data_IF_997712565950
#
_entry.id   IF_997712565950
#
_cell.length_a   1.000
_cell.length_b   1.000
_cell.length_c   1.000
_cell.angle_alpha   90.00
_cell.angle_beta   90.00
_cell.angle_gamma   90.00
#
_symmetry.space_group_name_H-M   'P 1'
#
loop_
_entity.id
_entity.type
_entity.pdbx_description
1 polymer ?
#
# COMPACT_ATOMS: atom_id res chain seq x y z
N UNK A 1 -10.05 -5.97 -10.53
CA UNK A 1 -9.18 -5.67 -9.52
C UNK A 1 -8.90 -6.22 -8.41
N UNK A 2 -7.19 -6.48 -8.63
CA UNK A 2 -7.16 -6.91 -7.21
C UNK A 2 -6.78 -5.84 -6.30
N UNK A 3 -6.73 -5.84 -4.64
CA UNK A 3 -6.45 -5.07 -3.57
C UNK A 3 -6.14 -5.64 -2.13
N UNK A 4 -5.01 -5.14 -1.69
CA UNK A 4 -4.91 -5.97 -0.18
C UNK A 4 -5.63 -5.07 0.63
N UNK A 5 -6.29 -5.64 1.55
CA UNK A 5 -7.66 -4.89 1.91
C UNK A 5 -6.99 -4.77 3.69
N UNK A 6 -5.95 -4.09 4.33
CA UNK A 6 -5.95 -4.17 5.32
C UNK A 6 -5.80 -2.44 5.84
N UNK A 7 -5.84 -1.89 7.08
CA UNK A 7 -6.57 -0.28 7.27
C UNK A 7 -7.10 0.70 6.22
N UNK A 8 -6.10 1.16 5.75
CA UNK A 8 -7.09 2.16 4.44
C UNK A 8 -7.39 1.28 2.65
N UNK A 9 -7.12 -0.18 3.29
CA UNK A 9 -7.83 -0.88 1.83
C UNK A 9 -8.99 -1.20 2.43
N UNK A 10 -8.97 -1.33 3.46
CA UNK A 10 -10.85 -1.48 4.07
C UNK A 10 -11.70 -0.82 3.24
N UNK A 11 -11.16 0.68 3.72
CA UNK A 11 -11.89 2.14 3.10
C UNK A 11 -12.33 2.22 1.96
N UNK A 12 -11.14 1.51 0.76
CA UNK A 12 -10.74 1.69 -0.18
C UNK A 12 -11.33 0.83 -1.05
N UNK A 13 -12.19 -0.84 -0.27
CA UNK A 13 -12.66 -1.98 -0.90
C UNK A 13 -13.99 -0.95 -0.78
N UNK A 14 -14.46 -1.06 0.66
CA UNK A 14 -15.93 -0.38 0.99
C UNK A 14 -16.54 0.46 -0.43
N UNK A 15 -16.06 1.70 -0.70
CA UNK A 15 -16.07 2.65 -1.90
C UNK A 15 -15.93 1.81 -3.00
N UNK A 16 -15.27 0.94 -3.13
CA UNK A 16 -15.54 0.06 -4.78
C UNK A 16 -16.43 -0.70 -4.74
N UNK A 17 -16.91 -1.10 -3.80
CA UNK A 17 -18.14 -1.92 -3.68
C UNK A 17 -19.34 -1.19 -3.46
N UNK A 18 -19.38 -0.01 -3.36
CA UNK A 18 -20.18 0.76 -3.56
C UNK A 18 -20.44 1.21 -4.75
N UNK A 19 -19.50 1.95 -5.78
CA UNK A 19 -19.25 2.55 -6.47
C UNK A 19 -19.85 1.72 -7.85
N UNK A 20 -19.72 0.02 -7.53
CA UNK A 20 -20.36 -1.40 -8.54
C UNK A 20 -19.58 -1.13 -10.05
N UNK A 21 -18.21 -0.69 -10.29
CA UNK A 21 -17.51 -0.28 -11.67
C UNK A 21 -16.54 -1.47 -11.60
N UNK A 22 -16.31 -2.24 -10.62
CA UNK A 22 -15.18 -3.23 -10.54
C UNK A 22 -15.51 -4.79 -9.93
N UNK A 23 -14.75 -5.62 -10.49
CA UNK A 23 -14.59 -6.79 -10.12
C UNK A 23 -13.77 -6.85 -8.91
N UNK A 24 -13.83 -6.99 -8.05
CA UNK A 24 -13.04 -6.62 -6.70
C UNK A 24 -12.11 -8.00 -6.20
N UNK A 25 -10.85 -8.32 -5.60
CA UNK A 25 -10.40 -9.60 -5.42
C UNK A 25 -10.00 -8.83 -4.38
N UNK A 26 -9.90 -9.74 -2.83
CA UNK A 26 -8.91 -9.16 -2.13
C UNK A 26 -7.77 -10.47 -2.04
N UNK A 27 -6.52 -9.78 -1.87
CA UNK A 27 -5.45 -10.60 -1.65
C UNK A 27 -4.98 -10.87 0.10
N UNK A 28 -5.09 -12.13 0.35
CA UNK A 28 -4.85 -12.16 1.53
C UNK A 28 -4.07 -13.93 1.36
N UNK A 29 -3.39 -14.21 3.37
CA UNK A 29 -2.32 -14.82 3.13
C UNK A 29 -3.09 -16.65 3.83
N UNK A 30 -4.49 -16.25 3.57
CA UNK A 30 -5.07 -17.66 4.21
C UNK A 30 -7.02 -17.61 3.51
N UNK A 31 -7.44 -19.12 4.10
CA UNK A 31 -8.80 -18.58 3.86
C UNK A 31 -9.40 -17.72 4.71
N UNK A 32 -10.39 -16.87 4.18
CA UNK A 32 -10.92 -15.80 3.75
C UNK A 32 -12.94 -16.10 4.47
N UNK A 33 -13.42 -15.70 5.43
CA UNK A 33 -14.84 -15.78 5.06
C UNK A 33 -15.45 -14.84 3.66
N UNK A 34 -16.29 -15.53 2.87
CA UNK A 34 -16.96 -15.05 1.61
C UNK A 34 -17.56 -13.98 2.38
N UNK A 35 -16.94 -12.57 1.65
CA UNK A 35 -17.74 -11.03 1.88
C UNK A 35 -18.33 -10.77 0.59
N UNK A 36 -19.61 -10.35 0.70
CA UNK A 36 -20.12 -10.01 -0.38
C UNK A 36 -19.97 -9.12 -1.40
N UNK A 37 -19.82 -9.36 -2.55
CA UNK A 37 -19.32 -8.13 -3.48
C UNK A 37 -17.65 -8.14 -3.56
N UNK A 38 -17.38 -9.00 -2.77
CA UNK A 38 -15.78 -9.66 -3.14
C UNK A 38 -15.40 -11.10 -3.15
N UNK A 39 -14.41 -11.27 -4.02
CA UNK A 39 -13.81 -12.65 -3.90
C UNK A 39 -12.37 -12.39 -3.28
N UNK A 40 -12.38 -13.58 -2.96
CA UNK A 40 -10.77 -13.43 -2.16
C UNK A 40 -9.60 -14.52 -2.90
N UNK A 41 -8.53 -14.12 -3.01
CA UNK A 41 -7.49 -14.66 -3.50
C UNK A 41 -6.29 -14.73 -2.68
N UNK A 42 -5.81 -15.97 -3.06
CA UNK A 42 -4.16 -16.68 -1.96
C UNK A 42 -3.43 -15.79 -2.84
N UNK A 43 -2.79 -14.98 -1.86
CA UNK A 43 -1.31 -14.55 -2.37
C UNK A 43 0.00 -15.45 -1.60
N UNK A 44 1.16 -15.47 -2.04
CA UNK A 44 2.00 -15.69 -1.03
C UNK A 44 3.16 -14.70 -1.45
N UNK A 45 3.23 -13.73 -0.40
CA UNK A 45 3.91 -12.91 -0.73
C UNK A 45 5.33 -13.21 -1.04
N UNK A 46 6.19 -13.88 -0.32
CA UNK A 46 7.21 -14.54 -0.23
C UNK A 46 7.75 -15.76 -1.68
N UNK A 47 6.46 -15.78 -2.61
CA UNK A 47 6.87 -16.15 -3.53
C UNK A 47 5.65 -16.31 -5.05
N UNK A 48 7.05 -14.58 -5.57
CA UNK A 48 6.50 -14.52 -6.81
C UNK A 48 5.70 -15.02 -8.15
N UNK A 49 6.54 -16.32 -8.76
CA UNK A 49 5.61 -16.72 -9.63
C UNK A 49 4.59 -17.70 -9.06
N UNK A 50 4.34 -18.00 -7.82
CA UNK A 50 2.70 -18.64 -7.63
C UNK A 50 1.98 -17.29 -7.44
N UNK A 51 2.62 -16.07 -7.23
CA UNK A 51 1.18 -14.91 -6.75
C UNK A 51 1.08 -14.45 -8.52
N UNK A 52 2.12 -14.08 -9.31
CA UNK A 52 2.02 -13.98 -10.52
C UNK A 52 0.79 -14.86 -11.67
N UNK A 53 1.03 -16.26 -11.16
CA UNK A 53 0.31 -17.12 -12.04
C UNK A 53 -1.33 -16.92 -11.32
N UNK A 54 -1.37 -16.60 -10.29
CA UNK A 54 -2.84 -16.66 -9.38
C UNK A 54 -3.37 -15.01 -9.98
N UNK A 55 -2.64 -14.12 -9.85
CA UNK A 55 -3.37 -12.87 -10.63
C UNK A 55 -3.46 -12.90 -12.27
N UNK A 56 -2.98 -13.90 -12.87
CA UNK A 56 -3.07 -14.28 -13.90
C UNK A 56 -4.08 -15.21 -14.69
N UNK A 57 -4.88 -16.14 -13.85
CA UNK A 57 -5.64 -16.81 -13.54
C UNK A 57 -7.10 -16.26 -13.42
N UNK A 58 -6.72 -14.96 -12.24
CA UNK A 58 -7.81 -14.54 -12.28
C UNK A 58 -8.36 -13.34 -12.65
N UNK A 59 -7.49 -12.91 -13.95
CA UNK A 59 -7.15 -11.90 -15.21
C UNK A 59 -7.03 -10.52 -14.46
N UNK A 60 -6.13 -10.72 -13.35
CA UNK A 60 -6.13 -9.00 -12.85
C UNK A 60 -5.52 -8.23 -13.64
N UNK A 61 -6.20 -6.90 -13.52
CA UNK A 61 -5.83 -5.91 -14.92
C UNK A 61 -4.79 -4.70 -13.92
N UNK A 62 -5.33 -4.38 -12.68
CA UNK A 62 -4.97 -3.66 -11.64
C UNK A 62 -4.60 -3.66 -10.22
N UNK A 63 -3.31 -3.92 -9.77
CA UNK A 63 -3.35 -4.46 -8.62
C UNK A 63 -2.88 -3.24 -7.81
N UNK A 64 -3.61 -3.05 -6.38
CA UNK A 64 -3.52 -2.00 -5.76
C UNK A 64 -2.72 -2.43 -4.34
N UNK A 65 -1.69 -2.31 -3.47
CA UNK A 65 -1.15 -2.37 -2.80
C UNK A 65 -1.59 -1.67 -1.51
N UNK A 66 -2.02 -2.10 -0.74
CA UNK A 66 -2.17 -1.30 0.76
C UNK A 66 -1.42 -1.59 2.13
N UNK A 67 0.08 -2.45 1.44
CA UNK A 67 0.26 -3.30 2.54
C UNK A 67 0.78 -2.06 3.63
N UNK A 68 1.19 -2.15 4.95
CA UNK A 68 1.54 -1.12 5.68
C UNK A 68 2.95 -1.93 5.59
N UNK A 69 3.95 -0.81 5.01
CA UNK A 69 5.03 -0.73 4.99
C UNK A 69 5.95 -0.03 6.02
N UNK A 70 6.51 -0.62 7.18
CA UNK A 70 7.25 -0.30 8.20
C UNK A 70 7.97 -1.03 8.61
N UNK A 71 8.31 -1.95 7.69
CA UNK A 71 10.12 -2.81 8.49
C UNK A 71 10.07 -3.20 6.85
N UNK A 72 11.08 -3.94 6.73
CA UNK A 72 12.27 -4.63 5.85
C UNK A 72 11.18 -5.42 4.95
N UNK A 73 10.87 -6.49 6.15
CA UNK A 73 9.47 -7.94 5.40
C UNK A 73 8.05 -6.93 4.14
N UNK A 74 8.42 -5.82 5.31
CA UNK A 74 6.80 -5.64 4.37
C UNK A 74 7.11 -4.87 3.52
N UNK A 75 8.50 -4.02 2.84
CA UNK A 75 9.13 -3.89 1.65
C UNK A 75 9.32 -4.47 1.06
N UNK A 76 9.59 -5.93 1.32
CA UNK A 76 10.04 -7.14 0.09
C UNK A 76 8.70 -7.60 0.04
N UNK A 77 7.68 -7.74 0.43
CA UNK A 77 6.40 -8.26 0.25
C UNK A 77 6.10 -7.31 -0.86
N UNK A 78 6.04 -6.00 -0.92
CA UNK A 78 5.57 -4.96 -1.95
C UNK A 78 6.48 -5.07 -3.08
N UNK A 79 7.61 -5.24 -3.31
CA UNK A 79 8.77 -5.36 -4.09
C UNK A 79 8.08 -6.60 -4.86
N UNK A 80 7.79 -7.95 -3.97
CA UNK A 80 7.49 -9.08 -4.61
C UNK A 80 6.49 -8.93 -5.50
N UNK A 81 4.89 -7.57 -4.76
CA UNK A 81 4.21 -7.90 -5.70
C UNK A 81 4.27 -7.07 -7.01
N UNK A 82 5.38 -6.00 -6.69
CA UNK A 82 5.46 -5.19 -8.04
C UNK A 82 6.32 -6.62 -9.06
N UNK A 83 7.17 -6.98 -8.87
CA UNK A 83 7.86 -8.42 -9.92
C UNK A 83 6.83 -9.17 -10.16
N UNK A 84 5.80 -9.80 -9.31
CA UNK A 84 4.78 -10.96 -9.32
C UNK A 84 3.77 -10.33 -10.67
N UNK A 85 3.05 -8.43 -10.61
CA UNK A 85 2.60 -8.04 -11.47
C UNK A 85 2.87 -7.87 -12.60
N UNK A 86 4.43 -7.46 -12.74
CA UNK A 86 5.57 -7.81 -14.31
C UNK A 86 5.26 -8.39 -14.91
N UNK A 87 5.43 -9.77 -13.89
CA UNK A 87 5.38 -11.99 -14.89
C UNK A 87 3.90 -11.84 -15.09
N UNK A 88 2.92 -11.25 -14.55
CA UNK A 88 1.60 -11.81 -14.72
C UNK A 88 1.44 -10.89 -16.04
N UNK A 89 0.83 -11.85 -17.74
CA UNK A 89 0.52 -11.04 -18.69
C UNK A 89 -1.05 -10.01 -18.37
N UNK A 90 -1.59 -10.48 -17.35
CA UNK A 90 -2.94 -9.35 -17.31
C UNK A 90 -2.78 -8.34 -16.93
N UNK A 91 -1.58 -8.26 -15.65
CA UNK A 91 -1.51 -7.38 -14.74
C UNK A 91 -1.09 -6.03 -15.51
N UNK A 92 -1.66 -4.79 -15.82
CA UNK A 92 -1.08 -3.34 -16.65
C UNK A 92 -0.81 -2.53 -15.56
N UNK A 93 -1.66 -2.28 -14.37
CA UNK A 93 -1.22 -0.85 -13.42
C UNK A 93 -1.19 -1.54 -12.37
N UNK A 94 -0.72 -0.80 -11.79
CA UNK A 94 0.01 -1.37 -10.10
C UNK A 94 0.17 0.70 -9.34
N UNK A 95 -0.49 0.14 -8.23
CA UNK A 95 -0.73 1.05 -7.18
C UNK A 95 -0.25 0.80 -6.12
N UNK A 96 1.13 1.44 -6.26
CA UNK A 96 2.07 1.70 -4.70
C UNK A 96 1.70 2.06 -3.20
N UNK A 97 1.47 1.27 -2.09
CA UNK A 97 1.01 1.31 -0.99
C UNK A 97 1.89 2.81 -0.41
N UNK A 98 1.76 3.92 -0.74
CA UNK A 98 2.55 5.48 -0.07
C UNK A 98 1.45 6.19 0.02
N UNK A 99 0.35 5.88 0.85
CA UNK A 99 -0.21 6.98 1.51
C UNK A 99 -0.07 8.05 2.31
N UNK A 100 0.82 8.38 1.95
CA UNK A 100 1.43 8.97 2.98
C UNK A 100 1.70 11.06 2.25
N UNK A 101 2.43 11.47 2.66
CA UNK A 101 3.27 12.70 2.27
C UNK A 101 4.44 12.62 0.96
N UNK A 102 3.86 13.40 0.08
CA UNK A 102 4.74 13.65 -1.33
C UNK A 102 6.40 13.23 -0.87
N UNK A 103 7.19 12.41 -0.90
CA UNK A 103 8.82 12.60 -0.56
C UNK A 103 9.31 12.65 -1.79
N UNK A 104 9.66 13.72 -1.69
CA UNK A 104 10.33 14.64 -3.10
C UNK A 104 12.03 14.64 -2.88
N UNK A 105 12.40 14.15 -3.69
CA UNK A 105 13.90 14.05 -3.17
C UNK A 105 14.92 15.40 -3.14
N UNK A 106 14.19 16.36 -3.66
CA UNK A 106 14.70 17.78 -3.98
C UNK A 106 13.81 18.42 -2.41
N UNK A 107 12.88 18.42 -1.72
CA UNK A 107 12.00 19.18 -0.92
C UNK A 107 12.50 18.71 0.42
N UNK A 108 13.43 18.35 1.04
CA UNK A 108 14.01 17.85 2.09
C UNK A 108 15.02 18.79 2.26
N UNK A 109 15.45 19.72 2.52
CA UNK A 109 16.90 20.18 2.40
C UNK A 109 18.12 19.12 2.97
N UNK A 110 17.74 18.17 3.17
CA UNK A 110 19.03 17.05 3.96
C UNK A 110 19.00 16.28 2.54
N UNK A 111 20.10 15.57 2.00
CA UNK A 111 20.46 14.92 1.37
C UNK A 111 19.86 13.37 1.44
N UNK A 112 19.48 12.63 0.49
CA UNK A 112 18.36 11.28 0.78
C UNK A 112 19.24 10.25 1.39
N UNK A 113 20.37 10.47 1.73
CA UNK A 113 21.23 9.55 2.47
C UNK A 113 20.80 9.61 3.73
N UNK A 114 20.26 10.98 4.35
CA UNK A 114 20.55 11.40 5.64
C UNK A 114 18.83 11.36 5.78
N UNK A 115 17.77 11.45 4.52
CA UNK A 115 16.18 10.94 4.94
C UNK A 115 16.22 9.50 5.18
N UNK A 116 16.74 8.42 4.49
CA UNK A 116 17.11 7.26 4.86
C UNK A 116 17.68 6.38 6.17
N UNK A 117 18.42 6.86 6.52
CA UNK A 117 19.00 7.14 7.57
C UNK A 117 18.35 7.12 8.77
N UNK A 118 16.96 8.75 8.77
CA UNK A 118 16.13 8.80 9.80
C UNK A 118 15.23 8.66 9.80
N UNK A 119 14.39 8.03 8.40
CA UNK A 119 13.09 7.34 8.23
C UNK A 119 13.32 6.42 7.54
N UNK A 120 13.38 5.26 7.84
CA UNK A 120 13.32 3.94 6.82
C UNK A 120 12.29 3.87 6.17
N UNK A 121 11.55 4.28 6.34
CA UNK A 121 9.61 4.46 5.73
C UNK A 121 9.85 4.64 4.16
N UNK A 122 10.71 6.03 4.25
CA UNK A 122 11.59 6.68 2.64
C UNK A 122 12.08 5.80 1.93
N UNK A 123 13.31 4.99 2.34
CA UNK A 123 13.84 4.50 1.55
C UNK A 123 12.92 3.61 1.02
N UNK A 124 12.02 2.77 1.90
CA UNK A 124 11.33 1.38 1.90
C UNK A 124 10.30 1.95 0.19
N UNK A 125 9.76 3.71 0.38
CA UNK A 125 8.93 3.65 -0.88
C UNK A 125 9.74 3.92 -2.06
N UNK A 126 10.84 4.54 -1.83
CA UNK A 126 11.55 5.12 -3.20
C UNK A 126 12.53 3.46 -3.54
N UNK A 127 12.48 2.43 -2.88
CA UNK A 127 13.18 1.01 -3.40
C UNK A 127 11.85 0.53 -3.67
N UNK A 128 10.62 0.63 -4.10
CA UNK A 128 9.24 0.28 -4.45
C UNK A 128 9.25 1.10 -5.94
N UNK A 129 9.59 2.22 -5.72
CA UNK A 129 9.73 3.45 -7.08
C UNK A 129 10.83 3.02 -8.11
N UNK A 130 11.68 2.43 -7.81
CA UNK A 130 13.06 2.12 -8.15
C UNK A 130 12.47 0.67 -8.86
N UNK A 131 11.90 0.32 -8.17
CA UNK A 131 11.04 -1.27 -8.76
C UNK A 131 10.64 -1.26 -9.89
N UNK A 132 9.41 -0.35 -10.00
CA UNK A 132 8.32 -0.26 -10.70
C UNK A 132 9.09 0.43 -12.18
N UNK A 133 10.05 1.22 -11.98
CA UNK A 133 10.67 1.89 -13.02
C UNK A 133 11.57 0.86 -14.27
N UNK A 134 11.66 -0.57 -13.41
CA UNK A 134 12.45 -1.31 -14.10
C UNK A 134 11.41 -2.12 -14.66
N UNK A 135 10.07 -1.89 -14.54
CA UNK A 135 8.91 -2.86 -15.33
C UNK A 135 8.04 -2.00 -16.81
N UNK A 136 7.33 -2.64 -16.92
CA UNK A 136 6.46 -2.00 -17.82
C UNK A 136 4.75 -1.37 -17.37
N UNK A 137 4.89 -1.78 -16.25
CA UNK A 137 3.49 -1.78 -15.59
C UNK A 137 3.00 -0.18 -15.63
N UNK A 138 2.08 0.37 -15.62
CA UNK A 138 1.77 1.90 -15.30
C UNK A 138 1.48 1.85 -14.15
N UNK A 139 1.99 2.82 -13.10
CA UNK A 139 2.28 2.65 -11.87
C UNK A 139 1.35 4.57 -11.29
N UNK A 140 0.76 4.34 -9.89
CA UNK A 140 -0.19 5.59 -9.02
C UNK A 140 0.68 5.50 -8.07
N UNK A 141 1.12 6.42 -7.60
CA UNK A 141 1.07 6.61 -6.21
C UNK A 141 0.63 7.86 -5.83
N UNK A 142 -0.62 7.47 -4.90
CA UNK A 142 -1.41 7.97 -4.10
C UNK A 142 -0.99 8.83 -3.04
N UNK A 143 -0.97 9.97 -3.25
CA UNK A 143 -0.36 11.10 -1.94
C UNK A 143 -1.42 12.01 -1.41
N UNK A 144 -1.94 11.13 -0.75
CA UNK A 144 -3.22 11.84 0.39
C UNK A 144 -2.42 12.78 2.09
N UNK A 145 -1.31 12.76 2.01
CA UNK A 145 -1.17 13.24 3.33
C UNK A 145 -0.99 12.86 4.48
N UNK A 146 -2.04 13.56 5.25
CA UNK A 146 -2.19 12.71 6.41
C UNK A 146 -3.90 12.60 6.59
N UNK A 147 -4.31 11.38 7.06
CA UNK A 147 -5.99 11.13 6.95
C UNK A 147 -6.88 12.24 8.19
N UNK A 148 -8.03 12.72 7.67
CA UNK A 148 -8.71 13.04 8.65
C UNK A 148 -9.16 12.55 9.60
N UNK A 149 -9.21 10.86 10.06
CA UNK A 149 -9.65 9.78 10.54
C UNK A 149 -8.61 10.18 11.77
N UNK A 150 -7.33 10.41 11.30
CA UNK A 150 -6.75 10.92 12.70
C UNK A 150 -6.79 12.08 13.89
N UNK A 151 -7.86 13.09 13.30
CA UNK A 151 -8.40 13.59 14.15
C UNK A 151 -9.65 13.23 14.52
N UNK A 152 -10.44 12.24 14.30
CA UNK A 152 -11.86 11.66 14.79
C UNK A 152 -11.88 10.68 15.62
N UNK A 153 -10.36 10.44 15.51
CA UNK A 153 -10.09 9.02 16.77
C UNK A 153 -10.86 9.63 18.12
N UNK A 154 -11.20 8.86 19.34
CA UNK A 154 -11.98 7.45 18.81
C UNK A 154 -13.51 7.81 18.05
N UNK A 155 -13.92 9.04 18.36
CA UNK A 155 -15.39 9.14 18.42
C UNK A 155 -15.78 8.97 16.64
N UNK A 156 -14.54 8.93 15.62
CA UNK A 156 -15.36 8.44 14.09
C UNK A 156 -14.73 7.20 14.23
N UNK A 157 -15.75 6.53 13.05
CA UNK A 157 -15.39 4.89 12.68
C UNK A 157 -14.66 5.25 11.25
N UNK A 158 -13.33 4.39 12.32
CA UNK A 158 -12.42 4.35 10.87
C UNK A 158 -11.74 3.18 11.45
N UNK A 159 -10.90 2.23 9.95
CA UNK A 159 -10.46 1.40 9.70
C UNK A 159 -8.72 1.73 9.84
N UNK A 160 -8.34 2.61 9.64
CA UNK A 160 -6.78 3.44 9.85
C UNK A 160 -5.98 2.79 11.47
N UNK A 161 -4.75 2.47 11.56
CA UNK A 161 -4.91 2.77 13.08
C UNK A 161 -4.38 3.74 13.40
N UNK A 162 -4.60 4.37 14.75
CA UNK A 162 -3.82 5.43 15.25
C UNK A 162 -2.78 5.73 15.12
N UNK A 163 -2.17 7.13 14.46
CA UNK A 163 -1.06 8.06 14.51
C UNK A 163 -1.03 8.53 16.17
N UNK A 164 -0.28 8.28 16.76
CA UNK A 164 -0.14 9.16 18.40
C UNK A 164 0.81 10.20 17.70
N UNK A 165 0.51 11.40 17.87
CA UNK A 165 0.98 12.41 18.22
C UNK A 165 1.30 13.02 19.56
N UNK A 166 2.67 12.76 19.67
CA UNK A 166 3.34 13.55 20.93
C UNK A 166 3.52 14.88 21.05
N UNK A 167 3.08 15.77 22.58
CA UNK A 167 3.31 17.23 21.78
C UNK A 167 4.04 17.23 23.78
N UNK A 168 4.83 17.47 23.93
CA UNK A 168 5.83 18.08 25.23
C UNK A 168 5.57 19.64 25.49
N UNK A 169 4.81 20.38 25.94
CA UNK A 169 4.75 21.37 26.05
C UNK A 169 5.65 22.41 27.01
N UNK A 170 6.10 21.52 28.37
CA UNK A 170 6.99 22.09 28.72
C UNK A 170 8.38 22.22 28.01
N UNK A 171 8.79 21.10 27.40
CA UNK A 171 9.58 21.57 26.54
C UNK A 171 9.86 22.00 25.15
N UNK A 172 8.96 22.18 24.81
CA UNK A 172 8.25 22.87 23.58
C UNK A 172 9.19 22.07 22.35
N UNK A 173 8.55 20.48 22.46
CA UNK A 173 9.09 19.63 21.47
C UNK A 173 7.19 19.25 20.95
N UNK A 174 7.10 18.44 19.55
CA UNK A 174 6.80 18.14 19.04
C UNK A 174 6.66 16.73 18.43
N UNK A 175 6.47 15.85 18.30
CA UNK A 175 6.66 14.34 17.20
C UNK A 175 5.78 14.13 16.57
N UNK A 176 5.03 14.28 15.79
CA UNK A 176 3.99 13.64 14.44
C UNK A 176 4.27 12.72 13.93
#
# INVERSE_FOLDING_TARGET
MAIIAVAVGKCIVEGLVQHDGHKIFILSRGENVPTLGVNHLLAQYDDVEATAQTLQQAKIDTLLSTIGVRNKKASEAQINLIRSSHISSTTRRFIVSAYDKLQVQEYDHLPVHAHASLAPRVKYTLDALEELEKTYLSYTRVVNGLFLDYYGMPHWKTSVHPWLNVVNMEKRWAYL
#
